data_IF_741584864531
#
_entry.id   IF_741584864531
#
_cell.length_a   1.000
_cell.length_b   1.000
_cell.length_c   1.000
_cell.angle_alpha   90.00
_cell.angle_beta   90.00
_cell.angle_gamma   90.00
#
_symmetry.space_group_name_H-M   'P 1'
#
loop_
_entity.id
_entity.type
_entity.pdbx_description
1 polymer ?
#
# COMPACT_ATOMS: atom_id res chain seq x y z
N UNK A 1 -15.74 6.52 15.11
CA UNK A 1 -17.33 7.00 15.43
C UNK A 1 -16.70 8.24 14.01
N UNK A 2 -17.54 7.43 13.04
CA UNK A 2 -17.36 8.55 11.19
C UNK A 2 -18.90 8.05 10.85
N UNK A 3 -19.86 9.22 11.13
CA UNK A 3 -21.33 7.91 11.04
C UNK A 3 -21.71 7.99 9.51
N UNK A 4 -22.34 6.85 9.23
CA UNK A 4 -22.99 6.48 8.13
C UNK A 4 -24.33 7.76 7.42
N UNK A 5 -24.00 8.36 6.84
CA UNK A 5 -25.84 9.47 6.64
C UNK A 5 -26.44 7.91 5.27
N UNK A 6 -27.48 7.01 6.02
CA UNK A 6 -28.30 6.36 5.33
C UNK A 6 -28.86 7.53 4.17
N UNK A 7 -28.77 7.48 3.05
CA UNK A 7 -29.63 8.03 2.04
C UNK A 7 -30.35 6.99 1.26
N UNK A 8 -31.56 6.88 2.17
CA UNK A 8 -32.53 5.70 0.60
C UNK A 8 -32.74 6.54 -0.32
N UNK A 9 -32.38 6.20 -1.58
CA UNK A 9 -33.20 6.09 -2.87
C UNK A 9 -33.24 4.84 -3.84
N UNK A 10 -34.57 4.39 -4.50
CA UNK A 10 -34.05 3.30 -4.83
C UNK A 10 -34.39 3.69 -5.93
N UNK A 11 -32.88 3.42 -7.13
CA UNK A 11 -32.73 2.81 -8.18
C UNK A 11 -31.15 2.19 -8.42
N UNK A 12 -30.44 1.38 -9.26
CA UNK A 12 -29.86 0.76 -9.90
C UNK A 12 -29.19 1.59 -10.62
N UNK A 13 -28.18 2.65 -10.65
CA UNK A 13 -27.79 3.55 -11.01
C UNK A 13 -26.31 3.05 -10.45
N UNK A 14 -25.43 2.64 -11.34
CA UNK A 14 -23.70 2.75 -11.72
C UNK A 14 -23.67 3.88 -11.08
N UNK A 15 -23.17 4.27 -10.11
CA UNK A 15 -22.39 5.37 -9.72
C UNK A 15 -20.92 4.70 -9.31
N UNK A 16 -20.08 4.65 -10.31
CA UNK A 16 -18.36 5.59 -10.09
C UNK A 16 -18.55 6.95 -9.25
N UNK A 17 -18.11 6.24 -8.20
CA UNK A 17 -18.04 7.67 -7.00
C UNK A 17 -16.29 7.65 -7.46
N UNK A 18 -15.74 8.53 -8.16
CA UNK A 18 -14.28 8.73 -7.90
C UNK A 18 -13.98 8.92 -6.52
N UNK A 19 -13.77 8.31 -5.53
CA UNK A 19 -12.96 8.65 -4.08
C UNK A 19 -11.07 8.52 -4.78
N UNK A 20 -10.80 9.73 -5.02
CA UNK A 20 -9.35 9.91 -5.42
C UNK A 20 -8.66 10.40 -4.03
N UNK A 21 -8.41 9.32 -3.34
CA UNK A 21 -7.23 9.69 -1.78
C UNK A 21 -5.95 9.82 -3.09
N UNK A 22 -5.70 10.57 -2.89
CA UNK A 22 -4.09 10.84 -3.48
C UNK A 22 -3.31 10.53 -2.36
N UNK A 23 -2.29 9.48 -2.60
CA UNK A 23 -1.21 9.66 -1.65
C UNK A 23 -0.41 8.83 -2.71
N UNK A 24 0.96 9.32 -2.77
CA UNK A 24 2.06 9.08 -3.97
C UNK A 24 2.04 7.38 -4.72
N UNK A 25 1.38 7.51 -5.70
CA UNK A 25 1.83 6.08 -6.35
C UNK A 25 1.63 5.02 -6.40
N UNK A 26 0.14 4.80 -5.92
CA UNK A 26 -0.28 3.40 -6.32
C UNK A 26 -2.21 4.02 -5.95
N UNK A 27 -2.95 3.99 -7.49
CA UNK A 27 -4.33 4.22 -7.61
C UNK A 27 -4.40 2.43 -6.81
N UNK A 28 -5.36 2.78 -5.95
CA UNK A 28 -6.49 1.52 -5.39
C UNK A 28 -7.67 1.37 -5.79
N UNK A 29 -7.78 0.23 -7.02
CA UNK A 29 -9.17 0.42 -6.95
C UNK A 29 -9.81 -0.90 -6.55
N UNK A 30 -10.82 -0.16 -5.76
CA UNK A 30 -11.92 -0.99 -4.74
C UNK A 30 -12.93 -1.68 -5.44
N UNK A 31 -13.00 -2.61 -5.78
CA UNK A 31 -14.08 -3.27 -6.26
C UNK A 31 -15.10 -3.83 -5.05
N UNK A 32 -16.34 -3.14 -5.06
CA UNK A 32 -17.47 -3.87 -3.95
C UNK A 32 -18.34 -4.53 -4.56
N UNK A 33 -18.99 -5.65 -4.27
CA UNK A 33 -19.40 -6.18 -4.35
C UNK A 33 -20.84 -6.10 -3.10
N UNK A 34 -21.98 -6.05 -3.55
CA UNK A 34 -23.06 -5.97 -2.46
C UNK A 34 -23.80 -7.33 -2.40
N UNK A 35 -24.49 -8.26 -1.63
CA UNK A 35 -25.21 -9.18 -1.44
C UNK A 35 -25.86 -8.65 -0.46
N UNK A 36 -26.87 -9.53 -0.28
CA UNK A 36 -27.80 -9.10 0.43
C UNK A 36 -27.73 -9.24 2.11
N UNK A 37 -26.48 -9.56 2.49
CA UNK A 37 -26.14 -9.65 3.87
C UNK A 37 -24.80 -8.69 4.41
N UNK A 38 -24.24 -7.94 3.24
CA UNK A 38 -23.02 -6.97 3.46
C UNK A 38 -22.36 -7.03 2.71
N UNK A 39 -21.45 -6.11 2.74
CA UNK A 39 -20.43 -5.59 1.64
C UNK A 39 -18.40 -6.49 2.16
N UNK A 40 -18.45 -7.29 1.37
CA UNK A 40 -17.15 -7.81 1.75
C UNK A 40 -15.91 -7.67 0.42
N UNK A 41 -15.00 -7.29 0.50
CA UNK A 41 -13.74 -6.78 -0.49
C UNK A 41 -12.95 -8.39 -1.02
N UNK A 42 -13.65 -8.86 -2.57
CA UNK A 42 -13.25 -9.50 -2.05
C UNK A 42 -11.68 -9.67 -3.44
N UNK A 43 -10.74 -8.80 -3.29
CA UNK A 43 -9.54 -8.25 -3.54
C UNK A 43 -8.55 -7.39 -3.49
N UNK A 44 -7.64 -7.08 -3.92
CA UNK A 44 -6.77 -6.33 -4.37
C UNK A 44 -5.96 -6.31 -5.40
N UNK A 45 -6.54 -5.53 -6.05
CA UNK A 45 -5.47 -5.32 -7.13
C UNK A 45 -4.29 -3.91 -7.87
N UNK A 46 -2.88 -4.64 -7.18
CA UNK A 46 -2.53 -3.67 -7.71
C UNK A 46 -1.97 -2.98 -9.46
N UNK A 47 -2.13 -2.01 -9.37
CA UNK A 47 -1.92 -1.33 -10.63
C UNK A 47 -1.43 -1.69 -11.28
N UNK A 48 0.45 -1.92 -10.82
CA UNK A 48 1.08 -2.71 -11.60
C UNK A 48 0.82 -3.73 -12.64
N UNK A 49 0.13 -4.79 -12.19
CA UNK A 49 -0.37 -5.91 -13.13
C UNK A 49 -1.77 -5.43 -14.07
N UNK A 50 -1.94 -4.53 -14.13
CA UNK A 50 -3.52 -3.68 -14.86
C UNK A 50 -2.20 -3.08 -16.14
N UNK A 51 -1.69 -2.40 -15.75
CA UNK A 51 -0.34 -1.55 -16.71
C UNK A 51 0.06 -2.92 -17.43
N UNK A 52 0.97 -3.43 -17.01
CA UNK A 52 1.41 -4.55 -17.50
C UNK A 52 0.66 -5.60 -18.86
N UNK A 53 -0.45 -5.68 -18.19
CA UNK A 53 -1.89 -6.72 -19.29
C UNK A 53 -1.98 -5.59 -20.32
N UNK A 54 -2.10 -4.25 -20.27
CA UNK A 54 -2.14 -3.30 -20.91
C UNK A 54 -1.36 -3.29 -22.16
N UNK A 55 -0.23 -2.85 -21.50
CA UNK A 55 1.10 -3.35 -22.28
C UNK A 55 1.39 -4.21 -23.33
N UNK A 56 1.07 -5.56 -22.61
CA UNK A 56 1.30 -6.80 -23.28
C UNK A 56 -0.02 -6.66 -24.55
N UNK A 57 -1.07 -6.15 -24.23
CA UNK A 57 -2.11 -6.32 -25.03
C UNK A 57 -1.94 -5.20 -26.19
N UNK A 58 -1.39 -4.31 -26.05
CA UNK A 58 -0.62 -3.34 -26.88
C UNK A 58 0.63 -3.37 -27.80
N UNK A 59 1.54 -4.19 -27.03
CA UNK A 59 2.63 -4.71 -28.29
C UNK A 59 2.16 -5.73 -28.93
N UNK A 60 0.93 -6.80 -28.26
CA UNK A 60 0.42 -7.79 -29.04
C UNK A 60 0.13 -7.34 -30.29
N UNK A 61 -1.06 -5.99 -30.53
CA UNK A 61 -1.11 -5.07 -31.57
C UNK A 61 -0.19 -4.63 -32.67
N UNK A 62 0.87 -4.47 -32.58
CA UNK A 62 1.94 -3.16 -32.96
C UNK A 62 2.49 -4.60 -34.19
N UNK A 63 2.67 -5.83 -33.94
CA UNK A 63 3.57 -6.65 -34.42
C UNK A 63 2.61 -7.66 -35.81
N UNK A 64 0.90 -6.70 -35.77
CA UNK A 64 0.05 -6.96 -37.03
C UNK A 64 0.36 -5.89 -37.55
N UNK A 65 0.87 -4.91 -37.36
CA UNK A 65 0.69 -3.62 -38.20
C UNK A 65 1.88 -3.51 -39.06
N UNK A 66 3.27 -3.94 -38.72
CA UNK A 66 4.26 -3.49 -39.03
C UNK A 66 5.02 -4.94 -40.43
N UNK A 67 4.09 -5.93 -40.47
CA UNK A 67 3.87 -6.94 -41.40
C UNK A 67 3.27 -6.51 -43.01
N UNK A 68 2.67 -5.49 -43.00
CA UNK A 68 2.06 -5.26 -43.88
C UNK A 68 2.09 -3.97 -44.31
N UNK A 69 3.27 -3.69 -44.46
CA UNK A 69 3.96 -2.48 -45.44
C UNK A 69 5.40 -2.74 -46.07
N UNK A 70 5.66 -3.94 -46.35
CA UNK A 70 6.79 -4.42 -46.86
C UNK A 70 7.01 -5.04 -48.04
N UNK A 71 5.49 -5.21 -48.40
CA UNK A 71 5.41 -6.28 -50.01
C UNK A 71 4.73 -4.82 -51.03
N UNK A 72 5.41 -4.39 -52.23
CA UNK A 72 5.30 -4.03 -53.43
C UNK A 72 5.77 -3.79 -54.29
N UNK A 73 6.56 -4.86 -54.96
CA UNK A 73 7.24 -4.49 -56.23
C UNK A 73 6.48 -3.53 -57.46
N UNK A 74 6.59 -3.36 -58.57
CA UNK A 74 7.17 -4.46 -59.76
C UNK A 74 8.13 -3.69 -60.53
N UNK A 75 9.53 -4.93 -60.74
CA UNK A 75 9.23 -6.03 -61.79
C UNK A 75 9.01 -5.15 -62.94
N UNK A 76 10.63 -5.21 -63.42
CA UNK A 76 11.18 -5.38 -64.94
C UNK A 76 10.08 -5.11 -66.25
N UNK A 77 10.95 -4.48 -66.91
CA UNK A 77 11.12 -5.05 -68.45
C UNK A 77 12.25 -4.50 -69.54
N UNK A 78 12.77 -5.75 -70.27
CA UNK A 78 14.01 -5.29 -70.79
C UNK A 78 13.60 -5.75 -72.16
N UNK A 79 13.53 -4.70 -72.99
CA UNK A 79 12.90 -4.98 -74.68
C UNK A 79 14.23 -4.36 -75.71
N UNK A 80 15.44 -5.44 -76.23
CA UNK A 80 15.06 -5.83 -77.72
C UNK A 80 15.37 -5.25 -78.68
N UNK A 81 16.20 -5.68 -79.56
CA UNK A 81 17.32 -5.28 -80.81
C UNK A 81 15.57 -5.08 -82.06
N UNK A 82 16.24 -4.22 -82.77
CA UNK A 82 15.59 -4.17 -84.15
C UNK A 82 16.86 -2.93 -84.82
N UNK A 83 17.80 -3.77 -85.80
CA UNK A 83 17.92 -3.64 -87.31
C UNK A 83 17.62 -3.11 -88.01
N UNK A 84 18.25 -2.67 -89.13
CA UNK A 84 18.08 -2.01 -90.27
C UNK A 84 19.54 -2.10 -91.27
N UNK A 85 19.81 -2.53 -92.03
CA UNK A 85 20.71 -2.77 -92.86
C UNK A 85 20.23 -2.33 -94.11
N UNK A 86 21.58 -1.29 -94.62
CA UNK A 86 20.98 -0.70 -95.80
C UNK A 86 22.70 -0.74 -96.47
N UNK A 87 23.44 -1.21 -96.94
CA UNK A 87 24.90 -1.10 -97.63
C UNK A 87 24.46 -0.38 -99.18
N UNK A 88 25.55 0.80 -98.38
CA UNK A 88 25.68 1.17 -99.38
C UNK A 88 27.38 1.17 -99.47
N UNK A 89 28.19 1.28 -100.98
CA UNK A 89 29.45 1.18 -101.40
C UNK A 89 30.59 2.50 -100.53
N UNK A 90 30.88 2.34 -99.51
CA UNK A 90 31.59 3.33 -98.62
C UNK A 90 32.46 3.79 -99.07
N UNK A 91 33.71 4.59 -99.16
CA UNK A 91 35.04 4.32 -99.52
C UNK A 91 35.68 4.70 -97.75
N UNK A 92 36.70 4.22 -97.95
CA UNK A 92 37.69 4.20 -96.86
C UNK A 92 37.80 5.30 -95.54
N UNK A 93 37.45 6.59 -96.32
CA UNK A 93 37.91 7.57 -95.53
C UNK A 93 36.35 7.67 -95.00
N UNK A 94 35.59 7.88 -95.15
CA UNK A 94 34.04 7.61 -94.44
C UNK A 94 33.78 6.85 -93.47
N UNK A 95 34.50 5.56 -93.44
CA UNK A 95 34.19 4.87 -92.11
C UNK A 95 35.29 4.94 -90.97
N UNK A 96 36.28 6.05 -91.58
CA UNK A 96 37.30 6.14 -90.16
C UNK A 96 36.80 7.58 -89.78
N UNK A 97 35.73 8.39 -90.21
CA UNK A 97 35.03 9.35 -89.58
C UNK A 97 34.16 8.88 -88.80
N UNK A 98 33.08 8.12 -88.71
CA UNK A 98 32.33 7.42 -88.40
C UNK A 98 33.12 6.72 -87.18
N UNK A 99 33.97 6.00 -87.15
CA UNK A 99 34.87 5.25 -86.09
C UNK A 99 35.53 6.23 -85.29
N UNK A 100 35.70 7.38 -85.89
CA UNK A 100 36.09 8.63 -85.05
C UNK A 100 35.20 9.37 -84.48
N UNK A 101 34.00 9.66 -84.85
CA UNK A 101 33.00 10.25 -84.15
C UNK A 101 32.36 9.55 -83.37
N UNK A 102 32.59 7.60 -83.17
CA UNK A 102 31.86 7.37 -82.22
C UNK A 102 32.58 7.26 -80.99
N UNK A 103 34.22 6.92 -81.15
CA UNK A 103 35.21 7.23 -80.46
C UNK A 103 34.82 8.40 -79.50
N UNK A 104 34.69 9.52 -80.35
CA UNK A 104 34.59 10.95 -79.30
C UNK A 104 33.67 10.57 -78.58
N UNK A 105 32.22 10.23 -79.02
CA UNK A 105 31.32 10.04 -78.50
C UNK A 105 30.75 8.91 -77.37
N UNK A 106 31.68 8.25 -77.29
CA UNK A 106 32.01 7.28 -76.33
C UNK A 106 33.05 7.60 -75.23
N UNK A 107 34.43 8.37 -75.10
CA UNK A 107 35.05 9.32 -74.59
C UNK A 107 34.47 10.56 -73.78
N UNK A 108 33.22 11.22 -74.24
CA UNK A 108 32.71 12.02 -73.91
C UNK A 108 31.60 11.54 -72.75
N UNK A 109 31.09 10.43 -73.03
CA UNK A 109 30.33 9.24 -71.95
C UNK A 109 30.84 9.35 -71.16
N UNK A 110 31.67 8.55 -70.93
CA UNK A 110 33.36 7.94 -70.04
C UNK A 110 33.26 9.03 -69.39
N UNK A 111 33.89 10.56 -69.53
CA UNK A 111 34.09 11.77 -69.19
C UNK A 111 32.57 12.37 -68.04
N UNK A 112 31.80 12.39 -69.06
CA UNK A 112 30.39 12.52 -68.07
C UNK A 112 29.94 11.66 -67.15
N UNK A 113 30.32 10.27 -67.56
CA UNK A 113 29.90 9.65 -66.42
C UNK A 113 31.12 9.77 -64.85
N UNK A 114 32.04 9.41 -65.13
CA UNK A 114 33.13 9.92 -64.43
C UNK A 114 33.08 10.87 -63.47
N UNK A 115 32.72 12.27 -64.81
CA UNK A 115 32.16 13.59 -63.30
C UNK A 115 31.02 13.27 -62.41
N UNK A 116 30.43 12.66 -63.05
CA UNK A 116 29.09 12.66 -62.40
C UNK A 116 29.27 10.94 -61.41
N UNK A 117 30.15 10.66 -61.25
CA UNK A 117 30.68 9.60 -60.10
C UNK A 117 31.59 10.37 -58.70
N UNK A 118 32.29 11.63 -59.27
CA UNK A 118 33.09 12.40 -58.74
C UNK A 118 31.98 13.45 -57.93
N UNK A 119 31.29 14.18 -58.44
CA UNK A 119 30.48 15.18 -58.27
C UNK A 119 29.35 14.10 -57.05
N UNK A 120 29.01 13.00 -57.25
CA UNK A 120 28.25 12.24 -56.34
C UNK A 120 28.72 11.98 -54.95
N UNK A 121 30.59 11.77 -55.68
CA UNK A 121 31.30 11.09 -54.04
C UNK A 121 31.24 12.55 -53.51
N UNK A 122 31.84 13.47 -54.09
CA UNK A 122 31.90 14.77 -53.19
C UNK A 122 30.48 15.19 -52.40
N UNK A 123 29.50 15.15 -52.92
CA UNK A 123 28.41 15.06 -51.49
C UNK A 123 28.15 14.22 -51.41
N UNK A 124 27.97 12.71 -50.90
CA UNK A 124 27.88 11.98 -49.51
C UNK A 124 28.80 12.11 -49.25
N UNK A 125 30.43 12.53 -49.07
CA UNK A 125 31.58 12.95 -47.99
C UNK A 125 30.53 14.48 -47.23
N UNK A 126 30.39 15.47 -48.01
CA UNK A 126 29.59 16.48 -47.56
C UNK A 126 28.58 16.13 -46.53
N UNK A 127 27.61 15.06 -47.01
CA UNK A 127 26.92 14.88 -46.35
C UNK A 127 27.18 14.17 -45.03
N UNK A 128 28.43 13.20 -45.37
CA UNK A 128 28.82 12.24 -44.02
C UNK A 128 29.22 13.16 -43.05
N UNK A 129 29.70 14.31 -43.53
CA UNK A 129 30.15 15.38 -42.60
C UNK A 129 29.75 16.48 -42.15
N UNK A 130 28.42 16.61 -42.39
CA UNK A 130 27.35 17.10 -41.76
C UNK A 130 26.63 16.18 -40.78
N UNK A 131 26.15 15.24 -41.11
CA UNK A 131 26.07 13.87 -39.76
C UNK A 131 26.71 14.00 -38.97
N UNK A 132 27.69 13.81 -39.15
CA UNK A 132 29.20 13.34 -38.04
C UNK A 132 28.76 14.62 -37.37
N UNK A 133 29.24 15.46 -37.70
CA UNK A 133 28.95 17.03 -36.53
C UNK A 133 27.62 17.17 -36.38
N UNK A 134 26.36 17.02 -36.80
CA UNK A 134 25.30 16.94 -36.13
C UNK A 134 25.15 15.82 -35.12
N UNK A 135 25.70 14.60 -34.79
CA UNK A 135 25.64 13.36 -34.18
C UNK A 135 26.72 13.33 -32.81
N UNK A 136 28.02 14.60 -33.36
CA UNK A 136 28.70 15.20 -32.00
C UNK A 136 28.30 16.28 -31.71
N UNK A 137 27.57 16.92 -31.92
CA UNK A 137 26.54 17.86 -31.33
C UNK A 137 25.23 17.64 -30.37
N UNK A 138 24.73 16.95 -30.77
CA UNK A 138 23.83 15.59 -30.53
C UNK A 138 24.28 15.29 -28.78
N UNK A 139 25.35 14.44 -29.53
CA UNK A 139 26.53 13.60 -27.71
C UNK A 139 26.81 14.32 -27.06
N UNK A 140 27.22 15.88 -27.58
CA UNK A 140 27.68 16.62 -26.11
C UNK A 140 26.74 17.49 -25.53
N UNK A 141 24.77 17.73 -26.36
CA UNK A 141 24.51 17.85 -25.62
C UNK A 141 23.55 16.83 -24.73
N UNK A 142 23.25 16.11 -24.98
CA UNK A 142 23.04 14.41 -24.09
C UNK A 142 23.92 13.98 -23.23
N UNK A 143 25.60 14.44 -23.24
CA UNK A 143 26.32 14.53 -21.90
C UNK A 143 26.21 15.75 -20.83
N UNK A 144 25.95 16.92 -21.43
CA UNK A 144 25.64 18.25 -20.73
C UNK A 144 24.01 17.68 -19.83
N UNK A 145 23.17 17.18 -20.47
CA UNK A 145 21.63 17.12 -19.78
C UNK A 145 21.78 15.99 -18.77
N UNK A 146 22.25 14.65 -19.38
CA UNK A 146 22.64 13.91 -18.12
C UNK A 146 23.52 14.30 -16.95
N UNK A 147 25.04 15.27 -17.00
CA UNK A 147 25.66 15.65 -16.02
C UNK A 147 24.56 16.83 -15.08
N UNK A 148 23.82 17.50 -15.67
CA UNK A 148 22.75 18.10 -15.24
C UNK A 148 21.74 17.22 -14.35
N UNK A 149 21.03 16.79 -14.92
CA UNK A 149 20.29 15.39 -14.25
C UNK A 149 20.81 14.27 -13.32
N UNK A 150 22.18 14.46 -13.32
CA UNK A 150 23.10 13.62 -12.15
C UNK A 150 23.05 14.45 -10.97
N UNK A 151 23.77 15.78 -11.60
CA UNK A 151 23.66 16.90 -10.17
C UNK A 151 22.63 17.20 -9.46
N UNK A 152 21.25 17.40 -10.38
CA UNK A 152 20.22 17.49 -9.37
C UNK A 152 19.59 16.12 -8.64
N UNK A 153 19.84 14.92 -9.01
CA UNK A 153 19.72 13.94 -8.44
C UNK A 153 20.75 13.75 -7.55
N UNK A 154 21.95 14.07 -7.69
CA UNK A 154 22.68 14.31 -6.28
C UNK A 154 22.40 15.35 -5.09
N UNK A 155 22.13 16.18 -5.65
CA UNK A 155 21.20 17.19 -4.68
C UNK A 155 20.36 16.61 -3.85
N UNK A 156 19.15 16.62 -4.61
CA UNK A 156 17.50 16.22 -3.76
C UNK A 156 18.01 14.37 -2.99
N UNK A 157 19.23 14.04 -3.03
CA UNK A 157 19.43 12.71 -2.28
C UNK A 157 20.35 13.75 -0.86
N UNK A 158 21.04 14.19 -0.89
CA UNK A 158 21.45 14.88 0.34
C UNK A 158 20.24 15.71 0.59
N UNK A 159 19.48 16.38 0.09
CA UNK A 159 18.43 16.98 0.85
C UNK A 159 17.23 15.78 1.84
N UNK A 160 17.00 14.76 0.87
CA UNK A 160 16.51 13.86 1.52
C UNK A 160 17.31 12.61 2.73
N UNK A 161 18.42 12.79 2.70
CA UNK A 161 19.27 12.12 3.59
C UNK A 161 19.20 13.13 4.84
N UNK A 162 19.31 14.22 4.70
CA UNK A 162 19.37 15.43 5.75
C UNK A 162 17.66 15.42 6.34
N UNK A 163 16.55 15.70 5.43
CA UNK A 163 15.37 15.51 5.91
C UNK A 163 14.95 14.04 7.03
N UNK A 164 15.63 13.28 6.39
CA UNK A 164 15.42 11.54 7.25
C UNK A 164 16.30 11.67 8.31
N UNK A 165 17.12 12.32 8.63
CA UNK A 165 18.20 12.75 9.93
C UNK A 165 17.14 13.26 10.87
N UNK A 166 16.52 15.03 10.38
CA UNK A 166 15.70 15.43 11.07
C UNK A 166 14.53 14.72 11.37
N UNK A 167 13.93 13.98 10.76
CA UNK A 167 12.41 13.01 11.30
C UNK A 167 13.46 12.61 12.33
N UNK A 168 14.52 11.25 11.89
CA UNK A 168 14.86 10.52 13.13
C UNK A 168 14.88 11.10 14.41
N UNK A 169 15.83 12.38 14.52
CA UNK A 169 15.91 13.14 15.48
C UNK A 169 14.88 13.40 16.08
N UNK A 170 13.44 13.71 15.75
CA UNK A 170 12.45 14.05 16.09
C UNK A 170 11.58 13.00 16.67
N UNK A 171 11.74 11.99 15.79
CA UNK A 171 11.08 10.51 16.29
C UNK A 171 11.49 10.17 17.49
N UNK A 172 12.41 10.25 17.77
CA UNK A 172 13.77 9.54 19.12
C UNK A 172 13.27 10.78 20.24
N UNK A 173 13.27 12.11 19.81
CA UNK A 173 12.69 12.62 20.72
C UNK A 173 11.15 12.91 21.57
N UNK A 174 10.63 12.51 20.57
CA UNK A 174 9.46 12.46 21.05
C UNK A 174 8.73 10.88 21.41
N UNK A 175 9.43 9.79 20.75
CA UNK A 175 9.60 8.61 21.73
C UNK A 175 10.00 8.47 23.14
N UNK A 176 10.66 9.05 23.33
CA UNK A 176 11.44 9.30 24.33
C UNK A 176 10.50 10.39 25.61
N UNK A 177 10.20 11.65 25.28
CA UNK A 177 9.10 11.96 25.67
C UNK A 177 7.61 10.94 26.14
N UNK A 178 7.36 9.98 25.34
CA UNK A 178 6.13 9.40 25.41
C UNK A 178 6.14 8.48 26.47
N UNK A 179 7.67 8.04 26.45
CA UNK A 179 8.15 6.88 27.42
C UNK A 179 7.83 7.35 28.58
N UNK A 180 8.67 8.55 28.93
CA UNK A 180 9.15 9.06 30.59
C UNK A 180 7.38 9.62 30.74
N UNK A 181 6.46 10.22 29.87
CA UNK A 181 5.14 9.97 30.32
C UNK A 181 4.29 8.77 30.94
N UNK A 182 4.65 8.00 30.33
CA UNK A 182 4.20 6.47 30.29
C UNK A 182 4.63 6.25 31.81
N UNK A 183 5.68 5.92 31.73
CA UNK A 183 6.39 5.58 32.75
C UNK A 183 5.78 6.32 34.62
N UNK A 184 5.76 7.77 34.53
CA UNK A 184 5.64 8.21 35.36
C UNK A 184 4.15 7.93 36.10
N UNK A 185 2.85 8.04 34.68
CA UNK A 185 1.75 7.73 34.80
C UNK A 185 1.63 6.21 35.41
N UNK A 186 2.44 5.64 34.74
CA UNK A 186 2.09 4.13 35.59
C UNK A 186 2.85 3.86 36.77
N UNK A 187 3.77 4.99 37.66
CA UNK A 187 4.41 5.08 39.07
C UNK A 187 3.10 5.76 39.69
N UNK A 188 2.20 6.48 39.42
CA UNK A 188 0.93 7.34 39.83
C UNK A 188 0.01 6.43 40.09
N UNK A 189 -0.40 5.93 38.76
CA UNK A 189 -1.23 4.55 39.10
C UNK A 189 -0.93 3.50 40.17
N UNK A 190 0.08 3.24 40.35
CA UNK A 190 0.67 2.04 41.12
C UNK A 190 0.32 2.58 42.31
N UNK A 191 1.12 3.99 42.52
CA UNK A 191 1.18 4.16 44.13
C UNK A 191 -0.24 4.78 44.49
N UNK A 192 -0.81 5.24 43.59
CA UNK A 192 -2.52 5.25 44.12
C UNK A 192 -3.45 4.24 44.46
N UNK A 193 -3.41 2.87 43.71
CA UNK A 193 -3.92 2.00 43.78
C UNK A 193 -3.43 1.28 45.11
N UNK A 194 -2.29 1.40 45.29
CA UNK A 194 -1.52 0.45 46.61
C UNK A 194 -1.81 1.35 47.70
N UNK A 195 -1.96 2.80 47.77
CA UNK A 195 -2.58 3.68 48.53
C UNK A 195 -3.70 3.39 49.34
N UNK A 196 -4.76 3.43 48.22
CA UNK A 196 -6.11 3.00 48.27
C UNK A 196 -6.23 1.38 49.10
N UNK A 197 -5.63 0.56 48.57
CA UNK A 197 -5.79 -0.62 48.90
C UNK A 197 -5.61 -1.06 50.25
N UNK A 198 -3.90 -0.46 51.01
CA UNK A 198 -3.86 -0.15 52.12
C UNK A 198 -4.52 0.35 53.08
N UNK A 199 -5.19 1.83 52.24
CA UNK A 199 -6.13 2.18 53.61
C UNK A 199 -7.34 1.46 53.78
N UNK A 200 -7.96 0.69 52.75
CA UNK A 200 -8.69 -0.07 52.43
C UNK A 200 -8.96 -1.65 53.36
N UNK A 201 -7.93 -1.81 53.47
CA UNK A 201 -6.71 -3.24 54.42
C UNK A 201 -7.34 -2.64 55.93
N UNK A 202 -6.59 -1.36 56.01
CA UNK A 202 -6.57 -0.77 57.64
C UNK A 202 -7.61 -0.20 58.11
N UNK A 203 -8.39 0.09 57.34
CA UNK A 203 -10.39 0.63 57.88
C UNK A 203 -10.53 -0.87 57.62
N UNK A 204 -10.63 -2.32 57.13
CA UNK A 204 -11.13 -3.29 57.30
C UNK A 204 -10.70 -4.53 58.70
N UNK A 205 -9.11 -3.68 58.72
CA UNK A 205 -8.45 -4.66 60.27
C UNK A 205 -9.45 -4.01 61.29
N UNK A 206 -9.41 -2.46 61.27
CA UNK A 206 -10.05 -1.89 62.37
C UNK A 206 -11.76 -2.53 62.11
N UNK A 207 -12.20 -2.98 61.48
CA UNK A 207 -13.76 -2.88 61.82
C UNK A 207 -13.89 -4.07 61.16
N UNK A 208 -13.17 -5.76 61.83
CA UNK A 208 -13.84 -6.62 61.59
C UNK A 208 -15.50 -6.88 61.77
N UNK A 209 -15.57 -7.69 61.31
CA UNK A 209 -17.15 -7.82 61.33
C UNK A 209 -17.59 -8.88 62.71
N UNK A 210 -18.36 -8.57 63.42
CA UNK A 210 -18.84 -8.62 64.69
C UNK A 210 -18.83 -10.47 64.40
N UNK A 211 -18.41 -11.21 65.12
CA UNK A 211 -18.91 -12.71 64.71
C UNK A 211 -19.95 -12.84 65.58
N UNK A 212 -21.16 -13.14 65.10
CA UNK A 212 -22.34 -13.25 65.39
C UNK A 212 -22.74 -14.49 66.17
N UNK A 213 -22.41 -14.70 67.35
CA UNK A 213 -22.49 -16.01 67.77
C UNK A 213 -23.80 -16.27 68.70
N UNK A 214 -24.77 -17.31 68.14
CA UNK A 214 -26.14 -16.86 68.26
C UNK A 214 -26.21 -17.70 70.48
N UNK A 215 -26.48 -16.59 71.13
CA UNK A 215 -26.38 -16.74 73.00
C UNK A 215 -28.01 -18.48 72.84
N UNK A 216 -27.85 -18.86 73.43
CA UNK A 216 -28.13 -20.01 73.34
C UNK A 216 -29.10 -21.33 72.79
N UNK A 217 -27.83 -20.83 71.62
CA UNK A 217 -28.03 -21.79 70.40
C UNK A 217 -28.06 -23.74 71.15
N UNK A 218 -27.49 -23.71 72.06
CA UNK A 218 -27.61 -25.38 72.54
C UNK A 218 -28.58 -25.64 73.39
N UNK A 219 -28.95 -24.53 74.14
CA UNK A 219 -30.00 -24.71 74.73
C UNK A 219 -31.62 -24.88 74.05
N UNK A 220 -31.43 -24.30 73.18
CA UNK A 220 -32.76 -23.88 71.91
C UNK A 220 -32.64 -24.99 71.28
N UNK A 221 -31.44 -26.00 70.77
CA UNK A 221 -31.82 -27.20 70.17
C UNK A 221 -32.45 -28.35 71.13
N UNK A 222 -31.44 -28.86 72.31
CA UNK A 222 -32.12 -29.46 73.25
C UNK A 222 -33.57 -29.29 73.86
N UNK A 223 -33.87 -28.04 74.01
CA UNK A 223 -35.15 -27.57 74.22
C UNK A 223 -36.33 -28.03 72.88
N UNK A 224 -35.80 -27.78 71.77
CA UNK A 224 -36.73 -27.99 70.84
C UNK A 224 -36.96 -29.88 70.63
N UNK A 225 -35.61 -30.55 70.53
CA UNK A 225 -35.33 -31.94 70.89
C UNK A 225 -36.41 -32.57 72.10
N UNK A 226 -36.41 -31.91 73.33
CA UNK A 226 -37.42 -32.68 74.12
C UNK A 226 -38.70 -32.50 74.06
N UNK A 227 -39.03 -31.45 73.49
CA UNK A 227 -41.09 -31.22 73.08
C UNK A 227 -41.02 -32.12 71.92
N UNK A 228 -40.12 -32.23 70.90
CA UNK A 228 -40.45 -33.09 69.70
C UNK A 228 -40.40 -35.04 70.32
N UNK A 229 -39.91 -34.95 71.52
CA UNK A 229 -39.77 -36.11 72.04
C UNK A 229 -40.73 -36.76 73.29
N UNK A 230 -41.39 -35.62 73.69
CA UNK A 230 -42.34 -35.69 74.63
C UNK A 230 -43.60 -34.62 74.31
N UNK A 231 -44.14 -35.28 73.00
CA UNK A 231 -45.16 -34.45 72.59
C UNK A 231 -46.60 -34.19 73.65
N UNK A 232 -46.74 -35.20 73.90
CA UNK A 232 -48.27 -35.55 75.13
C UNK A 232 -47.74 -35.61 76.52
N UNK A 233 -46.55 -35.05 76.92
CA UNK A 233 -46.08 -34.76 78.39
C UNK A 233 -44.80 -33.76 78.78
N UNK A 234 -45.24 -32.52 77.99
CA UNK A 234 -44.72 -31.28 77.99
C UNK A 234 -43.89 -30.36 78.58
N UNK A 235 -44.51 -30.99 79.89
CA UNK A 235 -43.74 -30.09 81.35
C UNK A 235 -42.94 -31.10 81.69
N UNK A 236 -42.78 -31.88 80.98
CA UNK A 236 -41.21 -32.52 81.59
C UNK A 236 -40.17 -31.83 80.94
N UNK A 237 -40.02 -31.36 79.58
CA UNK A 237 -39.37 -30.19 79.35
C UNK A 237 -39.05 -29.38 80.47
N UNK A 238 -39.91 -28.82 81.31
CA UNK A 238 -40.42 -27.80 81.60
C UNK A 238 -38.69 -26.76 82.77
N UNK A 239 -37.91 -28.16 82.97
CA UNK A 239 -36.58 -27.82 83.71
C UNK A 239 -35.32 -27.12 82.52
N UNK A 240 -35.84 -27.95 81.30
CA UNK A 240 -34.88 -27.40 80.40
C UNK A 240 -35.50 -25.92 79.77
N UNK A 241 -36.74 -25.33 79.60
CA UNK A 241 -37.37 -24.41 79.08
C UNK A 241 -36.71 -23.10 80.51
N UNK A 242 -36.64 -23.39 81.54
CA UNK A 242 -36.31 -22.81 82.84
C UNK A 242 -34.71 -21.81 82.29
N UNK A 243 -34.34 -23.51 82.60
CA UNK A 243 -32.62 -22.94 81.55
C UNK A 243 -32.26 -22.23 79.96
N UNK A 244 -33.26 -22.66 79.67
CA UNK A 244 -33.24 -21.63 78.03
C UNK A 244 -33.47 -20.28 78.52
N UNK A 245 -34.81 -19.98 79.32
CA UNK A 245 -35.28 -18.31 79.41
C UNK A 245 -34.32 -17.70 80.73
N UNK A 246 -33.36 -18.39 81.46
CA UNK A 246 -32.46 -17.71 82.45
C UNK A 246 -31.42 -17.35 81.35
N UNK A 247 -30.89 -18.62 80.63
CA UNK A 247 -29.75 -17.95 79.50
C UNK A 247 -29.93 -16.46 78.51
N UNK A 248 -31.65 -16.51 78.15
CA UNK A 248 -32.07 -15.49 77.36
C UNK A 248 -32.21 -14.07 77.88
N UNK A 249 -32.55 -14.38 79.68
CA UNK A 249 -32.69 -13.31 79.63
C UNK A 249 -31.42 -12.63 80.48
N UNK A 250 -30.25 -13.56 81.03
CA UNK A 250 -29.29 -13.12 81.30
C UNK A 250 -28.18 -12.70 80.11
N UNK A 251 -28.54 -12.88 78.70
CA UNK A 251 -28.29 -12.03 77.42
C UNK A 251 -28.38 -11.44 77.21
N UNK A 252 -30.25 -10.83 77.33
CA UNK A 252 -30.67 -9.54 77.23
C UNK A 252 -29.96 -8.25 78.14
N UNK A 253 -29.38 -8.91 79.85
CA UNK A 253 -28.76 -8.33 80.32
C UNK A 253 -27.70 -7.84 79.74
N UNK A 254 -26.50 -8.96 79.28
CA UNK A 254 -25.25 -8.06 79.11
C UNK A 254 -25.40 -7.69 77.99
N UNK A 255 -26.13 -7.84 77.20
CA UNK A 255 -26.14 -7.16 75.61
C UNK A 255 -26.59 -5.45 75.62
N UNK A 256 -27.18 -5.36 77.07
CA UNK A 256 -27.87 -3.86 77.49
C UNK A 256 -26.80 -3.45 77.82
N UNK A 257 -25.40 -3.75 78.30
CA UNK A 257 -24.35 -3.11 78.79
C UNK A 257 -23.37 -2.63 77.81
N UNK A 258 -23.05 -3.31 76.80
CA UNK A 258 -22.25 -2.98 75.49
C UNK A 258 -22.97 -1.72 74.64
N UNK A 259 -24.13 -1.23 74.57
CA UNK A 259 -24.36 0.07 73.82
C UNK A 259 -24.55 0.94 74.63
N UNK A 260 -23.82 1.00 76.03
CA UNK A 260 -23.39 2.29 76.81
C UNK A 260 -22.51 2.71 76.70
N UNK A 261 -21.38 1.75 76.43
CA UNK A 261 -19.76 2.01 76.50
C UNK A 261 -19.15 2.21 75.11
N UNK A 262 -19.93 2.68 73.97
CA UNK A 262 -19.49 2.93 72.21
C UNK A 262 -20.16 4.29 72.03
#
# INVERSE_FOLDING_TARGET
MVGCILKSDSRPSLLLRDSLISSGHSLHISIWMTNLHGCYCTGFFSCSFIIDFILMLLFQLSENVIDRMKESSPSGSRSQRHSGVYGASVSDEELKRRVAEELALEQAKKESETQKRLKQDKELERERAAASEQLTRAILRERVASEEERAKAKHLAKQLEEKDRVIKKQDAFYKEQLARLEERSSEFYKVTTEQYQKAAEEVEAKFKRYEYHPVCADLQARILQCYRQNTHQTLSCSALANQYMHCVNHAKQCGLQVVRDV
#
